data_IF_439077007440
#
_entry.id   IF_439077007440
#
_cell.length_a   1.000
_cell.length_b   1.000
_cell.length_c   1.000
_cell.angle_alpha   90.00
_cell.angle_beta   90.00
_cell.angle_gamma   90.00
#
_symmetry.space_group_name_H-M   'P 1'
#
loop_
_entity.id
_entity.type
_entity.pdbx_description
1 polymer ?
#
# COMPACT_ATOMS: atom_id res chain seq x y z
N UNK A 1 -4.12 27.96 71.34
CA UNK A 1 -3.51 26.65 70.62
C UNK A 1 -4.04 26.19 69.61
N UNK A 2 -3.98 26.74 68.72
CA UNK A 2 -4.82 26.97 67.36
C UNK A 2 -3.70 26.00 66.31
N UNK A 3 -4.30 24.55 66.15
CA UNK A 3 -3.81 23.28 65.36
C UNK A 3 -3.58 23.96 63.65
N UNK A 4 -3.03 23.96 63.52
CA UNK A 4 -2.62 24.53 61.92
C UNK A 4 -2.65 23.21 61.48
N UNK A 5 -3.46 22.57 60.48
CA UNK A 5 -3.95 21.43 59.47
C UNK A 5 -3.24 21.60 58.20
N UNK A 6 -2.02 21.27 58.24
CA UNK A 6 -1.42 21.43 56.55
C UNK A 6 -1.93 19.48 55.99
N UNK A 7 -2.88 20.35 55.22
CA UNK A 7 -3.43 19.02 53.99
C UNK A 7 -1.99 19.19 52.62
N UNK A 8 -1.67 18.27 52.85
CA UNK A 8 -0.64 18.05 51.73
C UNK A 8 -1.17 17.21 50.72
N UNK A 9 -1.53 18.15 49.50
CA UNK A 9 -2.30 17.65 48.34
C UNK A 9 -1.11 16.94 47.54
N UNK A 10 -0.95 15.43 47.74
CA UNK A 10 -0.13 14.95 46.78
C UNK A 10 -0.59 14.61 44.77
N UNK A 11 -0.87 15.61 44.55
CA UNK A 11 -0.85 15.63 43.08
C UNK A 11 -0.29 14.44 42.11
N UNK A 12 -1.34 13.37 42.78
CA UNK A 12 -0.54 12.10 41.46
C UNK A 12 -0.72 12.71 39.96
N UNK A 13 0.18 12.98 39.42
CA UNK A 13 -0.08 12.92 37.52
C UNK A 13 -0.38 12.04 37.19
N UNK A 14 -1.26 11.85 36.77
CA UNK A 14 -1.75 10.59 35.80
C UNK A 14 -0.94 10.76 34.62
N UNK A 15 0.34 10.54 34.31
CA UNK A 15 0.55 10.42 32.60
C UNK A 15 -0.82 9.73 31.52
N UNK A 16 -1.50 10.32 31.12
CA UNK A 16 -2.81 9.91 30.22
C UNK A 16 -1.31 9.47 29.08
N UNK A 17 -1.51 7.93 29.11
CA UNK A 17 -0.59 7.39 28.26
C UNK A 17 -1.55 7.21 26.63
N UNK A 18 -0.86 7.95 26.04
CA UNK A 18 -1.10 8.16 24.49
C UNK A 18 -1.97 7.02 24.41
N UNK A 19 -3.61 7.23 23.66
CA UNK A 19 -4.13 6.44 23.07
C UNK A 19 -3.57 5.40 21.77
N UNK A 20 -2.79 5.86 21.60
CA UNK A 20 -1.93 6.01 19.94
C UNK A 20 -0.67 5.46 20.12
N UNK A 21 -0.18 4.10 19.89
CA UNK A 21 1.35 4.18 19.49
C UNK A 21 2.30 5.22 19.24
N UNK A 22 3.35 4.89 19.94
CA UNK A 22 4.72 5.79 19.26
C UNK A 22 5.30 5.71 17.79
N UNK A 23 4.55 6.54 16.85
CA UNK A 23 5.00 5.52 15.72
C UNK A 23 6.67 6.58 15.23
N UNK A 24 7.34 7.00 15.96
CA UNK A 24 8.66 7.61 15.96
C UNK A 24 9.62 6.19 16.40
N UNK A 25 8.74 5.16 16.94
CA UNK A 25 9.70 4.06 17.36
C UNK A 25 9.28 2.68 16.06
N UNK A 26 8.67 2.85 15.12
CA UNK A 26 8.25 2.57 14.15
C UNK A 26 8.56 2.06 12.95
N UNK A 27 8.73 1.21 12.13
CA UNK A 27 9.24 1.58 10.27
C UNK A 27 7.94 1.51 9.63
N UNK A 28 7.88 2.37 8.86
CA UNK A 28 6.94 2.15 7.76
C UNK A 28 7.72 1.37 6.08
N UNK A 29 6.64 0.57 5.81
CA UNK A 29 6.86 0.08 4.69
C UNK A 29 5.37 -0.04 3.37
N UNK A 30 6.12 0.43 1.84
CA UNK A 30 5.05 0.39 1.20
C UNK A 30 5.34 -0.25 -0.04
N UNK A 31 4.05 -0.61 -0.91
CA UNK A 31 4.20 -1.21 -2.16
C UNK A 31 3.22 -0.58 -3.13
N UNK A 32 3.47 -0.80 -4.50
CA UNK A 32 2.09 -0.04 -4.91
C UNK A 32 2.61 0.64 -6.88
N UNK A 33 2.25 1.38 -7.59
CA UNK A 33 2.26 1.39 -8.41
C UNK A 33 3.12 3.02 -8.91
N UNK A 34 2.73 3.48 -10.22
CA UNK A 34 2.81 4.75 -10.46
C UNK A 34 2.58 5.81 -9.46
N UNK A 35 1.30 5.95 -8.93
CA UNK A 35 0.69 6.84 -7.70
C UNK A 35 1.47 6.75 -6.73
N UNK A 36 2.36 5.65 -6.64
CA UNK A 36 3.34 5.35 -4.82
C UNK A 36 4.75 5.70 -5.02
N UNK A 37 5.44 5.09 -6.42
CA UNK A 37 6.53 4.90 -6.88
C UNK A 37 7.20 6.70 -6.74
N UNK A 38 6.27 7.93 -7.11
CA UNK A 38 6.74 9.04 -6.41
C UNK A 38 7.16 9.60 -4.86
N UNK A 39 6.68 8.70 -4.01
CA UNK A 39 6.41 8.58 -2.56
C UNK A 39 5.72 10.07 -1.83
N UNK A 40 5.54 10.82 -2.82
CA UNK A 40 4.51 11.84 -1.99
C UNK A 40 3.58 11.74 -1.05
N UNK A 41 2.98 10.85 -1.40
CA UNK A 41 1.56 10.26 -0.30
C UNK A 41 2.12 9.60 0.75
N UNK A 42 2.96 8.37 0.65
CA UNK A 42 3.99 7.82 1.42
C UNK A 42 4.74 8.78 2.38
N UNK A 43 5.70 9.81 2.20
CA UNK A 43 5.96 10.63 2.64
C UNK A 43 5.32 11.43 3.77
N UNK A 44 4.36 11.57 2.71
CA UNK A 44 3.05 12.44 3.95
C UNK A 44 2.53 11.90 5.12
N UNK A 45 2.75 10.70 4.84
CA UNK A 45 2.08 9.52 6.40
C UNK A 45 3.37 9.35 7.22
N UNK A 46 4.10 9.23 6.61
CA UNK A 46 5.61 9.19 7.05
C UNK A 46 5.57 10.53 8.31
N UNK A 47 5.97 11.43 7.79
CA UNK A 47 5.68 12.82 8.34
C UNK A 47 4.76 13.10 9.00
N UNK A 48 3.43 13.53 8.94
CA UNK A 48 2.62 13.52 9.78
C UNK A 48 2.15 12.11 10.77
N UNK A 49 2.78 10.97 10.89
CA UNK A 49 2.69 9.97 11.61
C UNK A 49 4.10 9.75 12.44
N UNK A 50 5.24 10.24 11.96
CA UNK A 50 6.56 10.37 12.65
C UNK A 50 7.13 9.18 12.37
N UNK A 51 6.78 8.24 11.40
CA UNK A 51 7.35 7.11 11.61
C UNK A 51 9.02 7.07 11.10
N UNK A 52 9.71 6.16 11.66
CA UNK A 52 11.40 6.27 12.34
C UNK A 52 12.11 5.72 10.92
N UNK A 53 11.51 4.76 9.71
CA UNK A 53 12.06 4.36 8.12
C UNK A 53 10.58 4.86 7.58
N UNK A 54 11.33 4.75 6.27
CA UNK A 54 10.01 4.94 4.91
C UNK A 54 11.15 3.96 4.22
N UNK A 55 10.30 2.81 3.81
CA UNK A 55 10.94 1.84 2.53
C UNK A 55 10.01 1.81 1.93
N UNK A 56 9.93 2.10 0.64
CA UNK A 56 9.10 2.42 -0.62
C UNK A 56 9.41 1.26 -1.67
N UNK A 57 8.93 0.21 -2.55
CA UNK A 57 9.29 -0.66 -3.16
C UNK A 57 8.67 -0.81 -4.00
N UNK A 58 7.54 0.77 -4.30
CA UNK A 58 6.79 0.67 -5.70
C UNK A 58 7.59 0.95 -6.66
N UNK A 59 7.06 0.44 -7.86
CA UNK A 59 7.39 0.79 -9.50
C UNK A 59 6.38 1.62 -10.55
N UNK A 60 6.26 2.58 -10.98
CA UNK A 60 5.69 2.78 -11.75
C UNK A 60 5.09 1.58 -12.94
N UNK A 61 3.76 1.60 -13.17
CA UNK A 61 2.79 0.65 -14.10
C UNK A 61 2.45 -0.98 -13.33
N UNK A 62 3.11 -0.94 -12.15
CA UNK A 62 3.05 -1.98 -11.92
C UNK A 62 1.46 -2.41 -11.42
N UNK A 63 1.31 -3.98 -11.13
CA UNK A 63 -0.15 -5.05 -11.41
C UNK A 63 -0.05 -5.90 -9.54
N UNK A 64 -0.97 -5.97 -9.21
CA UNK A 64 -0.85 -7.22 -8.46
C UNK A 64 -0.69 -8.74 -9.38
N UNK A 65 -1.19 -8.79 -10.45
CA UNK A 65 -1.43 -10.01 -11.41
C UNK A 65 0.08 -10.01 -11.90
N UNK A 66 0.46 -11.36 -11.55
CA UNK A 66 2.16 -11.31 -12.30
C UNK A 66 1.40 -11.81 -14.04
N UNK A 67 2.40 -11.18 -14.79
CA UNK A 67 2.21 -11.83 -16.27
C UNK A 67 2.66 -13.49 -16.11
N UNK A 68 2.38 -14.02 -17.11
CA UNK A 68 2.63 -15.09 -17.14
C UNK A 68 3.94 -15.84 -17.38
N UNK A 69 5.01 -15.03 -17.83
CA UNK A 69 6.27 -14.52 -17.83
C UNK A 69 7.14 -14.48 -17.01
N UNK A 70 6.38 -14.03 -15.83
CA UNK A 70 7.03 -13.38 -14.06
C UNK A 70 7.87 -14.72 -13.86
N UNK A 71 9.11 -14.37 -13.55
CA UNK A 71 10.01 -14.83 -12.89
C UNK A 71 9.95 -14.86 -11.32
N UNK A 72 10.37 -15.92 -10.62
CA UNK A 72 10.70 -15.57 -8.95
C UNK A 72 12.27 -15.18 -9.30
N UNK A 73 12.90 -13.75 -8.95
CA UNK A 73 14.17 -13.89 -8.65
C UNK A 73 14.68 -14.06 -7.05
N UNK A 74 15.59 -15.22 -7.19
CA UNK A 74 16.25 -14.72 -5.81
C UNK A 74 16.88 -13.17 -5.51
N UNK A 75 17.29 -12.46 -4.52
CA UNK A 75 17.56 -10.84 -4.46
C UNK A 75 18.45 -10.30 -5.50
N UNK A 76 19.63 -11.30 -6.02
CA UNK A 76 20.48 -10.61 -7.15
C UNK A 76 19.48 -10.41 -8.08
N UNK A 77 18.44 -10.92 -8.85
CA UNK A 77 17.72 -10.56 -9.72
C UNK A 77 16.70 -9.32 -9.69
N UNK A 78 16.39 -8.44 -8.66
CA UNK A 78 15.97 -7.20 -8.69
C UNK A 78 16.07 -6.05 -9.50
N UNK A 79 17.53 -6.26 -9.70
CA UNK A 79 17.86 -5.22 -10.61
C UNK A 79 17.48 -4.51 -11.96
N UNK A 80 16.42 -5.57 -12.58
CA UNK A 80 15.88 -5.49 -13.53
C UNK A 80 14.06 -5.04 -13.69
N UNK A 81 13.36 -4.80 -12.22
CA UNK A 81 12.46 -3.91 -12.42
C UNK A 81 12.23 -2.74 -12.70
N UNK A 82 10.97 -2.73 -13.85
CA UNK A 82 11.58 -1.49 -14.12
C UNK A 82 9.74 -1.23 -14.91
N UNK A 83 9.22 0.01 -14.79
CA UNK A 83 8.11 0.57 -15.28
C UNK A 83 7.89 0.82 -16.95
N UNK A 84 9.20 0.83 -17.41
CA UNK A 84 9.07 0.87 -18.85
C UNK A 84 8.30 0.25 -19.82
N UNK A 85 7.83 1.31 -20.59
CA UNK A 85 6.33 1.18 -21.80
C UNK A 85 6.76 0.62 -22.77
N UNK A 86 8.07 0.32 -23.23
CA UNK A 86 8.75 0.06 -24.58
C UNK A 86 9.73 -1.07 -24.84
N UNK A 87 9.19 -2.27 -25.32
CA UNK A 87 10.24 -3.05 -25.53
C UNK A 87 11.61 -2.61 -26.15
N UNK A 88 12.83 -3.37 -25.29
CA UNK A 88 13.99 -2.98 -25.98
C UNK A 88 14.19 -4.32 -27.58
N UNK A 89 15.26 -4.06 -27.90
CA UNK A 89 15.35 -4.83 -29.29
C UNK A 89 16.07 -6.53 -28.52
N UNK A 90 16.72 -6.14 -27.73
CA UNK A 90 16.94 -7.28 -27.03
C UNK A 90 15.79 -8.38 -26.45
N UNK A 91 14.54 -7.64 -26.11
CA UNK A 91 13.96 -8.08 -25.38
C UNK A 91 14.02 -7.97 -23.80
N UNK A 92 15.20 -7.53 -23.27
CA UNK A 92 15.27 -7.37 -21.91
C UNK A 92 14.00 -6.12 -21.27
N UNK A 93 13.50 -5.26 -21.81
CA UNK A 93 12.79 -4.41 -21.07
C UNK A 93 11.68 -5.22 -21.06
N UNK A 94 11.08 -6.08 -21.85
CA UNK A 94 9.59 -6.55 -21.99
C UNK A 94 10.30 -7.54 -20.63
N UNK A 95 11.10 -8.10 -20.55
CA UNK A 95 11.22 -9.18 -19.28
C UNK A 95 11.33 -8.17 -17.76
N UNK A 96 11.80 -6.86 -18.05
CA UNK A 96 11.91 -6.26 -16.68
C UNK A 96 10.70 -5.75 -16.51
N UNK A 97 9.73 -5.59 -17.24
CA UNK A 97 8.30 -4.93 -17.47
C UNK A 97 7.10 -6.46 -16.82
N UNK A 98 7.53 -7.38 -16.71
CA UNK A 98 7.21 -8.95 -16.74
C UNK A 98 7.35 -8.80 -15.14
N UNK A 99 8.51 -8.38 -14.70
CA UNK A 99 8.80 -8.64 -12.94
C UNK A 99 8.37 -7.40 -12.39
N UNK A 100 7.38 -6.33 -12.64
CA UNK A 100 6.94 -5.20 -11.85
C UNK A 100 5.50 -5.28 -11.96
N UNK A 101 5.30 -6.59 -11.06
CA UNK A 101 4.46 -6.84 -10.49
C UNK A 101 5.01 -7.04 -8.58
N UNK A 102 3.87 -6.84 -8.03
CA UNK A 102 3.48 -6.91 -6.60
C UNK A 102 4.39 -8.11 -6.20
N UNK A 103 4.46 -9.31 -5.97
CA UNK A 103 5.04 -10.66 -5.93
C UNK A 103 6.54 -10.49 -6.18
N UNK A 104 6.91 -10.28 -6.99
CA UNK A 104 8.43 -10.01 -7.12
C UNK A 104 8.85 -8.45 -6.12
N UNK A 105 8.59 -7.48 -6.03
CA UNK A 105 8.16 -6.00 -5.31
C UNK A 105 8.35 -6.61 -4.01
N UNK A 106 7.73 -7.45 -3.31
CA UNK A 106 7.58 -7.98 -2.06
C UNK A 106 8.73 -8.89 -1.48
N UNK A 107 9.11 -9.75 -2.89
CA UNK A 107 10.23 -10.96 -2.67
C UNK A 107 11.84 -9.43 -2.58
N UNK A 108 11.85 -8.58 -3.02
CA UNK A 108 12.87 -7.70 -2.99
C UNK A 108 12.91 -7.18 -1.73
N UNK A 109 11.34 -6.21 -1.57
CA UNK A 109 11.09 -5.90 0.14
C UNK A 109 12.04 -6.62 1.19
N UNK A 110 11.11 -7.75 1.07
CA UNK A 110 11.87 -9.16 2.34
C UNK A 110 13.45 -9.34 2.15
N UNK A 111 14.12 -9.30 0.56
CA UNK A 111 15.16 -9.80 1.07
C UNK A 111 16.24 -8.50 1.26
N UNK A 112 15.65 -6.96 0.81
CA UNK A 112 16.63 -5.65 1.16
C UNK A 112 16.36 -5.77 3.15
N UNK A 113 15.23 -5.95 3.52
CA UNK A 113 15.11 -6.17 5.15
C UNK A 113 15.93 -7.24 5.89
N UNK A 114 15.92 -8.48 4.89
CA UNK A 114 17.25 -9.61 5.68
C UNK A 114 18.74 -9.68 5.73
N UNK A 115 18.75 -8.49 4.13
CA UNK A 115 20.35 -8.02 3.99
C UNK A 115 20.52 -6.83 5.41
N UNK A 116 19.83 -6.63 6.01
CA UNK A 116 20.06 -5.82 6.81
C UNK A 116 19.64 -3.92 6.26
N UNK A 117 19.82 -3.72 4.75
CA UNK A 117 19.80 -2.46 4.21
C UNK A 117 18.79 -1.61 5.04
N UNK A 118 17.34 -2.14 5.61
CA UNK A 118 16.36 -1.72 5.94
C UNK A 118 15.56 -2.39 7.32
N UNK A 119 14.91 -2.38 8.09
CA UNK A 119 14.59 -3.01 9.21
C UNK A 119 13.53 -3.54 8.76
N UNK A 120 12.80 -4.63 9.73
CA UNK A 120 11.75 -4.97 9.32
C UNK A 120 10.15 -3.83 9.55
N UNK A 121 9.05 -4.16 8.74
CA UNK A 121 8.04 -2.64 8.95
C UNK A 121 7.39 -3.53 10.48
N UNK A 122 6.78 -2.69 10.82
CA UNK A 122 5.62 -2.54 11.74
C UNK A 122 4.37 -2.26 11.24
N UNK A 123 4.51 -1.39 10.14
CA UNK A 123 3.45 -1.17 8.65
C UNK A 123 3.60 -1.62 8.28
N UNK A 124 2.38 -1.82 7.07
CA UNK A 124 3.07 -2.17 5.50
C UNK A 124 1.82 -1.46 4.89
N UNK A 125 1.53 -0.85 3.95
CA UNK A 125 0.58 -0.29 3.15
C UNK A 125 0.74 -0.51 1.25
N UNK A 126 -0.22 -1.27 0.95
CA UNK A 126 -0.06 -1.39 0.12
C UNK A 126 -1.08 -0.69 -1.18
N UNK A 127 -0.63 0.60 -1.98
CA UNK A 127 -1.59 0.91 -2.55
C UNK A 127 -1.62 0.70 -4.41
N UNK A 128 -2.02 -0.26 -4.64
CA UNK A 128 -1.87 -0.81 -6.22
C UNK A 128 -3.74 -0.89 -6.30
N UNK A 129 -3.63 -2.17 -7.91
CA UNK A 129 -4.94 -2.07 -8.19
C UNK A 129 -5.61 -1.27 -10.10
N UNK A 130 -4.71 -0.12 -9.75
CA UNK A 130 -5.30 0.78 -11.08
C UNK A 130 -4.82 0.19 -12.02
N UNK A 131 -3.73 -0.57 -12.54
CA UNK A 131 -3.04 -1.12 -13.55
C UNK A 131 -4.15 -2.36 -14.24
N UNK A 132 -4.42 -3.53 -13.15
CA UNK A 132 -4.28 -4.49 -13.17
C UNK A 132 -5.91 -4.99 -13.99
N UNK A 133 -6.07 -5.91 -15.05
CA UNK A 133 -6.78 -6.36 -16.17
C UNK A 133 -7.70 -7.16 -15.91
N UNK A 134 -6.77 -8.53 -15.76
CA UNK A 134 -7.02 -9.72 -15.53
C UNK A 134 -7.73 -9.37 -13.72
N UNK A 135 -8.93 -9.85 -13.15
CA UNK A 135 -9.15 -9.71 -12.47
C UNK A 135 -8.80 -10.97 -11.14
N UNK A 136 -9.37 -12.06 -11.61
CA UNK A 136 -9.83 -13.37 -11.03
C UNK A 136 -11.10 -13.17 -10.11
N UNK A 137 -11.28 -13.69 -9.12
CA UNK A 137 -12.09 -13.92 -7.95
C UNK A 137 -11.72 -14.09 -6.53
N UNK A 138 -11.80 -12.98 -5.92
CA UNK A 138 -11.58 -13.42 -4.45
C UNK A 138 -12.33 -15.14 -3.65
N UNK A 139 -12.99 -15.59 -4.37
CA UNK A 139 -13.55 -16.66 -4.30
C UNK A 139 -12.43 -17.47 -4.79
N UNK A 140 -12.19 -17.95 -6.04
CA UNK A 140 -11.11 -18.49 -6.02
C UNK A 140 -9.97 -18.52 -5.66
N UNK A 141 -9.24 -17.33 -5.20
CA UNK A 141 -8.27 -16.91 -4.46
C UNK A 141 -8.10 -17.19 -3.23
N UNK A 142 -8.69 -17.31 -2.16
CA UNK A 142 -9.14 -17.89 -1.20
C UNK A 142 -9.46 -19.42 -0.45
N UNK A 143 -9.89 -20.34 -2.15
CA UNK A 143 -10.39 -21.59 -1.26
C UNK A 143 -9.51 -22.20 -1.16
N UNK A 144 -9.52 -22.74 0.08
CA UNK A 144 -8.72 -24.01 0.36
C UNK A 144 -7.30 -24.00 -0.17
N UNK A 145 -6.52 -23.06 -0.51
CA UNK A 145 -5.18 -23.21 -1.19
C UNK A 145 -4.43 -22.70 -0.23
N UNK A 146 -3.18 -23.54 -0.79
CA UNK A 146 -1.93 -22.57 -0.20
C UNK A 146 -1.52 -21.40 -0.34
N UNK A 147 -0.32 -20.54 -0.41
CA UNK A 147 -0.12 -20.04 -1.20
C UNK A 147 1.28 -20.11 -2.47
N UNK A 148 1.59 -21.53 -2.23
CA UNK A 148 1.90 -22.07 -3.53
C UNK A 148 0.84 -22.64 -4.48
N UNK A 149 -0.53 -23.01 -4.49
CA UNK A 149 -1.65 -22.96 -5.46
C UNK A 149 -2.81 -22.21 -5.62
N UNK A 150 -2.18 -20.57 -4.89
CA UNK A 150 -2.81 -19.39 -5.69
C UNK A 150 -2.57 -19.04 -7.11
N UNK A 151 -3.36 -18.52 -8.26
CA UNK A 151 -3.40 -18.45 -9.45
C UNK A 151 -2.65 -16.90 -9.22
N UNK A 152 -1.93 -16.52 -8.76
CA UNK A 152 -1.08 -15.25 -8.89
C UNK A 152 -1.17 -14.47 -10.35
N UNK A 153 -1.30 -14.86 -11.63
CA UNK A 153 -1.69 -14.48 -12.61
C UNK A 153 -2.59 -13.62 -12.74
N UNK A 154 -4.10 -13.33 -11.82
CA UNK A 154 -4.85 -12.26 -11.73
C UNK A 154 -4.83 -11.72 -10.81
N UNK A 155 -5.61 -10.59 -10.42
CA UNK A 155 -5.72 -9.78 -9.16
C UNK A 155 -5.91 -9.98 -8.31
N UNK A 156 -6.70 -10.77 -8.35
CA UNK A 156 -7.09 -11.62 -6.72
C UNK A 156 -6.32 -12.25 -6.17
N UNK A 157 -5.71 -13.07 -6.61
CA UNK A 157 -4.09 -14.36 -6.56
C UNK A 157 -2.95 -13.28 -6.14
N UNK A 158 -2.61 -12.25 -7.01
CA UNK A 158 -1.49 -11.61 -6.55
C UNK A 158 -1.92 -10.83 -5.54
N UNK A 159 -2.89 -10.40 -4.74
CA UNK A 159 -3.05 -9.34 -3.86
C UNK A 159 -3.36 -10.27 -2.82
N UNK A 160 -3.89 -11.68 -2.91
CA UNK A 160 -3.44 -12.43 -1.60
C UNK A 160 -2.40 -12.85 -1.74
N UNK A 161 -1.61 -13.33 -2.45
CA UNK A 161 -0.49 -13.76 -2.23
C UNK A 161 0.54 -12.54 -1.84
N UNK A 162 0.56 -11.16 -2.21
CA UNK A 162 1.43 -10.35 -1.49
C UNK A 162 0.91 -9.89 -0.02
N UNK A 163 -0.06 -10.26 0.20
CA UNK A 163 -0.54 -9.73 1.64
C UNK A 163 -0.08 -11.05 2.50
N UNK A 164 -0.71 -11.78 2.18
CA UNK A 164 -0.33 -13.27 2.78
C UNK A 164 1.23 -13.35 3.79
N UNK A 165 1.84 -12.94 2.41
CA UNK A 165 3.46 -12.94 2.34
C UNK A 165 4.24 -12.28 3.24
N UNK A 166 3.36 -11.17 3.49
CA UNK A 166 3.83 -9.95 4.08
C UNK A 166 3.26 -10.02 5.89
N UNK A 167 2.69 -10.59 6.01
CA UNK A 167 1.73 -11.56 7.01
C UNK A 167 2.19 -12.58 7.71
N UNK A 168 2.85 -13.58 6.70
CA UNK A 168 3.84 -14.25 7.28
C UNK A 168 5.37 -14.34 7.59
N UNK A 169 5.39 -13.54 6.89
CA UNK A 169 7.28 -12.68 7.17
C UNK A 169 7.38 -11.90 8.46
N UNK A 170 6.11 -11.06 8.75
CA UNK A 170 6.14 -10.08 9.37
C UNK A 170 5.11 -10.09 10.50
N UNK A 171 4.80 -10.99 11.38
CA UNK A 171 3.57 -11.60 12.10
C UNK A 171 2.72 -10.19 12.69
N UNK A 172 4.35 -9.32 13.27
CA UNK A 172 3.61 -8.30 14.04
C UNK A 172 3.06 -7.13 13.63
N UNK A 173 3.20 -7.15 11.61
CA UNK A 173 3.19 -6.32 10.94
C UNK A 173 1.94 -6.07 11.12
N UNK A 174 1.50 -4.34 10.87
CA UNK A 174 -0.38 -4.04 10.59
C UNK A 174 0.10 -3.64 9.04
N UNK A 175 -0.52 -4.73 8.44
CA UNK A 175 -1.08 -4.54 7.16
C UNK A 175 -2.21 -3.66 6.73
N UNK A 176 -1.84 -2.78 5.64
CA UNK A 176 -3.45 -1.95 5.07
C UNK A 176 -3.17 -2.20 3.44
N UNK A 177 -4.41 -1.73 2.97
CA UNK A 177 -4.30 -2.19 1.60
C UNK A 177 -5.23 -0.81 1.12
N UNK A 178 -4.76 0.27 0.23
CA UNK A 178 -5.70 1.09 -0.29
C UNK A 178 -6.50 1.01 -1.33
N UNK A 179 -7.35 1.05 -1.68
CA UNK A 179 -8.48 1.48 -2.71
C UNK A 179 -7.86 1.61 -3.62
N UNK A 180 -7.64 1.62 -5.51
CA UNK A 180 -7.84 2.43 -6.00
C UNK A 180 -8.32 3.75 -5.83
N UNK A 181 -7.65 4.96 -6.42
CA UNK A 181 -8.82 6.64 -6.38
C UNK A 181 -9.52 6.32 -6.94
N UNK A 182 -10.30 6.83 -7.24
CA UNK A 182 -11.04 8.26 -8.88
C UNK A 182 -10.62 8.42 -9.71
N UNK A 183 -10.67 8.43 -10.91
CA UNK A 183 -10.03 9.11 -12.06
C UNK A 183 -11.16 10.10 -12.95
N UNK A 184 -10.17 10.99 -13.31
CA UNK A 184 -11.22 11.52 -14.87
C UNK A 184 -11.95 10.98 -15.69
N UNK A 185 -11.68 9.27 -15.71
CA UNK A 185 -11.90 8.22 -16.65
C UNK A 185 -13.68 7.40 -16.26
N UNK A 186 -14.53 7.66 -16.77
CA UNK A 186 -15.66 7.19 -16.07
C UNK A 186 -15.78 5.40 -16.42
N UNK A 187 -14.84 4.65 -17.46
CA UNK A 187 -15.34 3.40 -17.44
C UNK A 187 -14.01 2.86 -16.71
N UNK A 188 -13.11 3.59 -15.95
CA UNK A 188 -11.64 2.95 -15.45
C UNK A 188 -12.22 3.13 -14.48
N UNK A 189 -13.51 3.87 -13.80
CA UNK A 189 -14.14 4.05 -11.89
C UNK A 189 -14.96 2.69 -11.98
N UNK A 190 -15.60 2.45 -13.02
CA UNK A 190 -16.80 1.22 -13.16
C UNK A 190 -15.88 -0.29 -12.75
N UNK A 191 -14.70 -0.20 -13.63
CA UNK A 191 -13.24 -1.15 -13.45
C UNK A 191 -12.52 -1.34 -11.57
N UNK A 192 -12.59 -0.09 -11.70
CA UNK A 192 -11.71 0.10 -10.26
C UNK A 192 -13.09 -0.22 -8.92
N UNK A 193 -14.45 0.22 -9.39
CA UNK A 193 -15.17 -0.44 -8.25
C UNK A 193 -15.53 -2.27 -8.29
N UNK A 194 -15.11 -2.76 -9.31
CA UNK A 194 -15.23 -4.11 -9.33
C UNK A 194 -13.45 -4.88 -8.45
N UNK A 195 -12.77 -3.70 -8.81
CA UNK A 195 -11.62 -4.58 -8.27
C UNK A 195 -11.64 -4.22 -6.62
N UNK A 196 -12.40 -3.12 -6.56
CA UNK A 196 -12.47 -2.87 -4.68
C UNK A 196 -13.05 -3.92 -3.98
N UNK A 197 -14.62 -4.39 -4.66
CA UNK A 197 -14.67 -5.48 -4.78
C UNK A 197 -14.24 -6.45 -4.08
N UNK A 198 -13.23 -7.06 -5.00
CA UNK A 198 -12.27 -8.06 -4.91
C UNK A 198 -11.34 -7.78 -3.67
N UNK A 199 -10.67 -7.19 -3.51
CA UNK A 199 -9.42 -6.24 -2.33
C UNK A 199 -10.39 -6.53 -1.08
N UNK A 200 -11.89 -6.08 -1.02
CA UNK A 200 -12.73 -5.78 -0.04
C UNK A 200 -12.69 -7.21 0.47
N UNK A 201 -13.00 -8.22 -0.70
CA UNK A 201 -13.63 -9.88 0.42
C UNK A 201 -12.07 -10.34 0.77
N UNK A 202 -10.83 -10.10 0.14
CA UNK A 202 -9.64 -10.82 0.26
C UNK A 202 -9.00 -9.85 2.02
N UNK A 203 -9.48 -8.74 1.79
CA UNK A 203 -8.96 -8.30 3.34
C UNK A 203 -9.75 -8.41 4.54
N UNK A 204 -11.03 -8.68 4.21
CA UNK A 204 -11.63 -9.19 5.32
C UNK A 204 -11.59 -10.83 5.53
N UNK A 205 -10.86 -11.53 4.48
CA UNK A 205 -10.63 -12.95 5.07
C UNK A 205 -9.52 -13.00 5.47
N UNK A 206 -8.48 -12.39 5.54
CA UNK A 206 -7.03 -12.15 6.06
C UNK A 206 -6.95 -11.24 6.91
N UNK A 207 -8.44 -10.63 7.62
CA UNK A 207 -8.81 -9.97 8.60
C UNK A 207 -7.03 -8.43 8.66
N UNK A 208 -7.15 -7.64 7.41
CA UNK A 208 -6.46 -6.70 6.81
C UNK A 208 -7.53 -5.34 6.86
N UNK A 209 -6.85 -4.57 6.90
CA UNK A 209 -7.84 -3.48 6.97
C UNK A 209 -7.58 -2.65 5.71
N UNK A 210 -8.83 -2.40 5.20
CA UNK A 210 -8.57 -1.72 4.05
C UNK A 210 -9.35 -0.55 3.86
N UNK A 211 -8.69 0.65 3.41
CA UNK A 211 -8.61 1.90 3.02
C UNK A 211 -9.23 2.52 2.11
N UNK A 212 -10.45 2.82 2.55
CA UNK A 212 -11.34 3.01 0.86
C UNK A 212 -11.08 4.60 0.71
N UNK A 213 -9.83 4.95 -0.15
CA UNK A 213 -9.20 6.12 -1.03
C UNK A 213 -10.51 6.26 -2.26
N UNK A 214 -10.87 5.50 -2.95
CA UNK A 214 -11.51 5.69 -3.71
C UNK A 214 -12.88 6.57 -3.32
N UNK A 215 -13.34 6.27 -2.27
CA UNK A 215 -14.76 7.34 -1.52
C UNK A 215 -14.51 8.49 -0.95
N UNK A 216 -13.24 8.18 -0.20
CA UNK A 216 -12.80 9.25 0.89
C UNK A 216 -11.79 9.83 0.84
N UNK A 217 -10.52 9.50 -0.20
CA UNK A 217 -9.43 10.77 -0.22
C UNK A 217 -9.70 11.72 -0.17
N UNK A 218 -11.29 12.06 -0.94
CA UNK A 218 -11.03 13.72 -1.12
C UNK A 218 -11.11 13.91 -2.80
N UNK A 219 -10.24 13.10 -3.77
CA UNK A 219 -9.86 13.32 -4.85
C UNK A 219 -11.62 12.26 -5.70
N UNK A 220 -12.28 13.29 -6.37
CA UNK A 220 -13.62 12.97 -6.86
C UNK A 220 -13.65 13.19 -8.57
N UNK A 221 -13.75 12.10 -9.27
CA UNK A 221 -13.87 11.81 -10.52
C UNK A 221 -14.41 13.10 -11.28
N UNK A 222 -15.54 13.35 -10.84
CA UNK A 222 -16.48 14.25 -11.36
C UNK A 222 -15.60 15.93 -11.22
N UNK A 223 -14.48 16.17 -11.01
CA UNK A 223 -13.98 17.31 -10.61
C UNK A 223 -13.13 17.03 -11.79
N UNK A 224 -12.42 16.17 -12.48
CA UNK A 224 -11.52 15.44 -12.87
C UNK A 224 -11.31 15.41 -14.23
N UNK A 225 -10.59 15.71 -15.29
CA UNK A 225 -10.62 15.31 -16.61
C UNK A 225 -10.38 14.27 -17.14
N UNK A 226 -10.82 13.24 -18.09
CA UNK A 226 -10.55 12.21 -18.35
C UNK A 226 -9.36 12.15 -19.08
N UNK A 227 -8.38 13.13 -19.59
CA UNK A 227 -7.10 13.54 -19.78
C UNK A 227 -6.98 14.98 -19.64
N UNK A 228 -5.57 15.17 -19.47
CA UNK A 228 -4.85 16.40 -18.95
C UNK A 228 -5.48 16.51 -17.37
N UNK A 229 -4.66 18.16 -17.12
CA UNK A 229 -5.28 18.61 -15.45
C UNK A 229 -6.56 19.05 -15.02
N UNK A 230 -7.17 18.05 -14.05
CA UNK A 230 -8.33 18.22 -13.66
C UNK A 230 -8.12 19.23 -12.05
N UNK A 231 -8.57 18.64 -11.27
CA UNK A 231 -8.68 19.47 -9.82
C UNK A 231 -7.58 19.02 -9.28
N UNK A 232 -7.12 17.53 -9.02
CA UNK A 232 -6.39 16.88 -8.40
C UNK A 232 -5.48 16.07 -8.66
N UNK A 233 -5.85 15.89 -10.26
CA UNK A 233 -5.30 15.09 -11.06
C UNK A 233 -4.35 15.93 -12.21
N UNK A 234 -2.89 15.43 -12.70
CA UNK A 234 -2.42 15.88 -13.71
C UNK A 234 -2.91 15.70 -15.05
N UNK A 235 -3.39 14.49 -15.20
CA UNK A 235 -3.19 13.52 -16.41
C UNK A 235 -4.73 12.88 -16.43
N UNK A 236 -5.48 13.17 -15.57
CA UNK A 236 -6.87 12.29 -15.39
C UNK A 236 -6.55 10.56 -14.55
N UNK A 237 -5.34 11.06 -14.08
CA UNK A 237 -5.15 9.86 -13.35
C UNK A 237 -4.15 9.51 -11.98
N UNK A 238 -3.25 10.30 -12.82
CA UNK A 238 -1.77 10.85 -10.92
C UNK A 238 -2.74 11.99 -10.64
N UNK A 239 -2.14 11.73 -9.56
CA UNK A 239 -2.57 13.15 -8.50
C UNK A 239 -1.17 13.46 -8.62
N UNK A 240 -1.76 14.79 -8.52
CA UNK A 240 -0.52 15.79 -8.33
C UNK A 240 0.08 16.34 -7.19
N UNK A 241 0.98 17.28 -6.97
CA UNK A 241 1.52 17.25 -5.54
C UNK A 241 -0.10 17.45 -4.29
N UNK A 242 -0.76 18.21 -4.71
CA UNK A 242 -2.22 18.65 -3.99
C UNK A 242 -2.60 17.38 -3.71
N UNK A 243 -3.05 16.50 -4.74
CA UNK A 243 -3.65 14.92 -4.66
C UNK A 243 -2.79 14.48 -3.72
N UNK A 244 -1.86 14.04 -3.96
CA UNK A 244 -0.97 12.97 -2.97
C UNK A 244 -0.73 13.87 -2.02
N UNK A 245 -0.95 14.89 -1.30
CA UNK A 245 -0.90 15.28 0.09
C UNK A 245 -2.47 14.87 0.51
N UNK A 246 -3.39 15.23 -0.04
CA UNK A 246 -4.49 14.66 0.11
C UNK A 246 -5.04 13.49 0.75
N UNK A 247 -4.77 12.67 -0.15
CA UNK A 247 -4.34 11.07 -0.14
C UNK A 247 -3.54 10.98 1.21
N UNK A 248 -2.48 11.17 0.63
CA UNK A 248 -1.70 10.85 2.26
C UNK A 248 -2.13 11.40 3.62
N UNK A 249 -2.40 12.29 3.44
CA UNK A 249 -3.31 12.89 5.19
C UNK A 249 -4.71 12.12 5.35
N UNK A 250 -5.51 11.93 4.78
CA UNK A 250 -6.18 10.24 4.42
C UNK A 250 -5.78 9.25 4.75
N UNK A 251 -4.96 8.86 4.58
CA UNK A 251 -4.43 7.54 4.85
C UNK A 251 -3.35 7.34 6.01
N UNK A 252 -3.02 8.61 6.81
CA UNK A 252 -2.52 8.55 7.67
C UNK A 252 -3.37 8.50 8.51
N UNK A 253 -4.57 9.40 8.69
CA UNK A 253 -5.60 9.47 9.74
C UNK A 253 -6.11 7.88 10.09
N UNK A 254 -6.69 6.93 8.72
CA UNK A 254 -6.97 5.40 9.09
C UNK A 254 -6.12 5.05 9.24
N UNK A 255 -4.50 4.81 8.92
CA UNK A 255 -3.85 4.19 9.85
C UNK A 255 -3.56 4.54 11.45
N UNK A 256 -3.43 5.90 11.80
CA UNK A 256 -3.66 6.50 13.41
C UNK A 256 -4.57 5.94 13.73
N UNK A 257 -6.33 5.86 13.22
CA UNK A 257 -7.80 5.15 13.64
C UNK A 257 -7.53 3.55 13.78
N UNK A 258 -6.96 2.58 12.86
CA UNK A 258 -6.63 1.66 12.97
C UNK A 258 -6.04 0.73 13.69
N UNK A 259 -5.15 1.13 14.03
CA UNK A 259 -3.94 0.76 14.51
C UNK A 259 -3.92 -0.40 15.33
N UNK A 260 -5.43 -0.06 16.47
CA UNK A 260 -5.74 -1.41 17.57
C UNK A 260 -6.46 -2.15 17.19
#
# INVERSE_FOLDING_TARGET
MIGLCVVLWIGIALQAQSLYPDFSKMNFGCDGNSITAGEQWSKTVVDLLGFATHHNVAVGSATWACHPDTQDYGSAGFAGISGGWQPTEDGRELQMRHNNVSKVHIQKFIAEVESGQYPAPDVFVFSMGTNDKDLGSAEEALRGKTLAEVDVTTMAGGARWAIQTILEHYPKCRVFVCTPIQTGDVTRNERNLEKIAILREICRALSVQLIDCYSNSGITGKFEQPSGRGRYLRDGLHPDKEGQELMGRYIAKEIRNNFF
#
